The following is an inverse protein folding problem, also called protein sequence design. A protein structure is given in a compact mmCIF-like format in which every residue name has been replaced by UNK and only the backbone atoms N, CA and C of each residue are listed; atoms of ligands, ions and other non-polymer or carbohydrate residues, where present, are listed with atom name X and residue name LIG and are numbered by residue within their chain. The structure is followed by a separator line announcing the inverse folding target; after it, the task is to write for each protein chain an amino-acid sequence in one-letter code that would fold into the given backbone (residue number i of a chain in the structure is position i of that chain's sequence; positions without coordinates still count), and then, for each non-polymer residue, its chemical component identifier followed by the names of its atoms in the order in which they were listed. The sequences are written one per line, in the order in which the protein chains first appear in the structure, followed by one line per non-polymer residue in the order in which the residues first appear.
data_IF_043165702131
#
_entry.id   IF_043165702131
#
_cell.length_a   1.000
_cell.length_b   1.000
_cell.length_c   1.000
_cell.angle_alpha   90.00
_cell.angle_beta   90.00
_cell.angle_gamma   90.00
#
_symmetry.space_group_name_H-M   'P 1'
#
loop_
_entity.id
_entity.type
_entity.pdbx_description
1 polymer ?
#
# COMPACT_ATOMS: atom_id res chain seq x y z
N UNK A 1 26.05 20.58 25.36
CA UNK A 1 24.46 21.14 24.76
C UNK A 1 24.05 21.22 23.40
N UNK A 2 24.94 19.94 22.26
CA UNK A 2 24.60 20.35 21.08
C UNK A 2 23.91 18.71 20.69
N UNK A 3 23.41 18.08 21.48
CA UNK A 3 22.65 16.43 21.16
C UNK A 3 21.37 16.93 21.16
N UNK A 4 20.43 17.95 22.10
CA UNK A 4 19.12 17.71 22.61
C UNK A 4 18.00 18.41 21.12
N UNK A 5 19.02 19.16 20.66
CA UNK A 5 18.28 19.71 19.21
C UNK A 5 18.02 19.06 17.96
N UNK A 6 18.97 17.86 18.11
CA UNK A 6 19.25 17.14 16.76
C UNK A 6 17.76 16.13 16.98
N UNK A 7 18.16 15.59 18.18
CA UNK A 7 17.29 14.67 18.83
C UNK A 7 15.61 15.06 18.57
N UNK A 8 15.62 16.59 19.02
CA UNK A 8 14.09 16.65 18.75
C UNK A 8 13.61 16.95 17.42
N UNK A 9 14.79 17.40 16.87
CA UNK A 9 14.10 17.50 15.22
C UNK A 9 13.70 16.19 14.33
N UNK A 10 14.44 15.12 15.08
CA UNK A 10 14.43 13.68 14.75
C UNK A 10 13.13 13.20 15.30
N UNK A 11 12.43 13.35 16.22
CA UNK A 11 11.30 12.75 17.07
C UNK A 11 10.51 13.64 16.18
N UNK A 12 10.18 14.95 16.24
CA UNK A 12 9.36 15.84 15.34
C UNK A 12 8.98 15.44 13.91
N UNK A 13 10.15 14.79 13.07
CA UNK A 13 9.84 14.27 11.77
C UNK A 13 9.09 13.08 12.02
N UNK A 14 8.98 12.08 13.01
CA UNK A 14 8.11 11.24 13.49
C UNK A 14 7.18 11.12 13.71
N UNK A 15 6.67 12.54 14.80
CA UNK A 15 5.28 12.68 14.90
C UNK A 15 4.58 13.11 13.86
N UNK A 16 5.59 13.90 13.01
CA UNK A 16 4.63 14.57 11.62
C UNK A 16 4.41 14.03 10.80
N UNK A 17 5.18 12.80 10.70
CA UNK A 17 5.05 12.05 9.27
C UNK A 17 4.02 10.63 10.23
N UNK A 18 3.70 10.28 11.46
CA UNK A 18 2.84 9.57 11.75
C UNK A 18 1.53 10.17 11.94
N UNK A 19 1.49 11.25 12.03
CA UNK A 19 0.31 11.93 11.64
C UNK A 19 -0.16 12.47 10.37
N UNK A 20 0.53 12.56 9.46
CA UNK A 20 0.41 12.69 8.19
C UNK A 20 -0.29 11.62 7.70
N UNK A 21 0.75 10.26 7.91
CA UNK A 21 0.14 8.81 7.25
C UNK A 21 -1.13 8.75 7.81
N UNK A 22 -1.49 8.90 9.36
CA UNK A 22 -2.45 8.68 9.89
C UNK A 22 -3.66 8.87 9.44
N UNK A 23 -3.67 10.24 8.73
CA UNK A 23 -4.94 11.13 8.04
C UNK A 23 -5.24 10.77 6.79
N UNK A 24 -3.90 9.50 6.11
CA UNK A 24 -4.75 9.11 4.71
C UNK A 24 -5.53 8.04 4.89
N UNK A 25 -6.46 8.16 3.65
CA UNK A 25 -7.39 6.94 3.72
C UNK A 25 -6.55 5.52 3.95
N UNK A 26 -7.91 4.87 4.58
CA UNK A 26 -7.43 3.15 5.05
C UNK A 26 -5.93 2.82 5.96
N UNK A 27 -4.87 4.45 5.80
CA UNK A 27 -4.16 4.12 7.30
C UNK A 27 -4.58 4.07 8.63
N UNK A 28 -3.61 3.50 9.10
CA UNK A 28 -3.70 3.12 10.75
C UNK A 28 -2.19 3.10 11.57
N UNK A 29 -1.94 4.34 12.23
CA UNK A 29 -0.48 3.76 12.68
C UNK A 29 -0.99 2.77 13.62
N UNK A 30 -0.21 1.44 13.92
CA UNK A 30 0.26 0.95 15.71
C UNK A 30 0.95 1.62 16.33
N UNK A 31 2.04 1.94 16.13
CA UNK A 31 3.01 2.75 17.18
C UNK A 31 4.12 3.40 16.30
N UNK A 32 5.16 4.32 17.46
CA UNK A 32 6.01 4.65 17.05
C UNK A 32 7.32 4.12 17.83
N UNK A 33 8.51 4.31 17.25
CA UNK A 33 9.79 3.80 18.24
C UNK A 33 9.70 2.32 18.93
N UNK A 34 9.15 1.38 17.92
CA UNK A 34 8.26 0.01 18.51
C UNK A 34 9.93 -1.14 18.43
N UNK A 35 10.31 -1.22 19.30
CA UNK A 35 11.32 -2.40 19.14
C UNK A 35 10.95 -3.97 18.87
N UNK A 36 11.60 -4.37 17.59
CA UNK A 36 11.73 -5.48 17.72
C UNK A 36 12.68 -6.67 17.64
N UNK A 37 12.80 -8.06 17.95
CA UNK A 37 14.03 -8.48 18.50
C UNK A 37 14.12 -9.36 16.95
N UNK A 38 15.08 -9.15 15.76
CA UNK A 38 15.61 -9.75 15.30
C UNK A 38 15.83 -11.65 15.02
N UNK A 39 16.70 -11.72 14.37
CA UNK A 39 17.05 -13.18 13.93
C UNK A 39 18.61 -13.18 14.43
N UNK A 40 19.27 -12.42 14.05
CA UNK A 40 20.90 -12.01 13.90
C UNK A 40 21.16 -11.11 15.30
N UNK A 41 20.60 -9.55 15.23
CA UNK A 41 21.26 -9.08 16.16
C UNK A 41 20.79 -9.58 17.52
N UNK A 42 21.92 -9.40 18.56
CA UNK A 42 21.81 -9.92 20.15
C UNK A 42 20.61 -8.74 20.40
N UNK A 43 20.61 -7.17 19.75
CA UNK A 43 20.07 -6.32 20.50
C UNK A 43 18.69 -6.21 19.52
N UNK A 44 17.42 -5.23 20.32
CA UNK A 44 16.53 -5.61 19.13
C UNK A 44 16.54 -4.11 18.33
N UNK A 45 15.98 -4.37 17.33
CA UNK A 45 15.92 -3.02 16.31
C UNK A 45 14.66 -2.03 16.23
N UNK A 46 15.09 -1.08 16.70
CA UNK A 46 14.01 0.06 16.79
C UNK A 46 13.40 0.79 15.29
N UNK A 47 12.13 0.22 14.75
CA UNK A 47 11.51 0.90 13.79
C UNK A 47 10.60 2.36 14.22
N UNK A 48 11.21 3.61 13.42
CA UNK A 48 10.64 4.74 14.18
C UNK A 48 8.98 4.21 13.98
N UNK A 49 8.44 3.99 12.81
CA UNK A 49 6.95 4.29 12.56
C UNK A 49 6.55 2.55 12.15
N UNK A 50 5.34 2.14 12.86
CA UNK A 50 5.02 0.76 12.19
C UNK A 50 3.25 1.29 12.12
N UNK A 51 2.54 1.11 10.42
CA UNK A 51 1.24 1.55 10.29
C UNK A 51 0.99 0.42 9.46
N UNK A 52 -0.50 0.05 9.32
CA UNK A 52 -1.10 -1.05 8.30
C UNK A 52 -1.88 0.31 7.88
N UNK A 53 -1.98 -0.85 6.17
CA UNK A 53 -3.17 0.07 5.28
C UNK A 53 -3.95 -1.20 4.69
N UNK A 54 -5.27 -0.76 4.89
CA UNK A 54 -6.23 -1.69 4.68
C UNK A 54 -7.06 -2.01 3.29
N UNK A 55 -6.54 -0.47 2.18
CA UNK A 55 -7.30 -0.35 1.25
C UNK A 55 -6.23 -0.66 0.11
N UNK A 56 -4.74 -0.90 0.18
CA UNK A 56 -3.87 -1.45 -0.84
C UNK A 56 -4.21 -2.61 -2.14
N UNK A 57 -4.96 -3.81 -1.24
CA UNK A 57 -5.61 -5.03 -2.17
C UNK A 57 -6.58 -4.55 -2.77
N UNK A 58 -7.63 -3.55 -2.13
CA UNK A 58 -8.96 -3.23 -2.68
C UNK A 58 -8.58 -2.76 -3.86
N UNK A 59 -7.66 -1.40 -4.14
CA UNK A 59 -7.42 -0.94 -5.06
C UNK A 59 -6.93 -1.67 -6.63
N UNK A 60 -6.74 -2.80 -6.68
CA UNK A 60 -6.10 -3.34 -7.61
C UNK A 60 -7.36 -4.43 -8.01
N UNK A 61 -7.80 -5.17 -6.44
CA UNK A 61 -8.95 -5.82 -6.90
C UNK A 61 -10.26 -4.91 -7.77
N UNK A 62 -10.81 -3.93 -7.67
CA UNK A 62 -11.25 -3.16 -8.19
C UNK A 62 -11.25 -2.34 -9.55
N UNK A 63 -9.32 -2.81 -9.65
CA UNK A 63 -9.47 -2.28 -11.33
C UNK A 63 -9.72 -3.74 -12.15
N UNK A 64 -9.11 -4.98 -11.50
CA UNK A 64 -9.72 -6.15 -11.96
C UNK A 64 -11.27 -6.16 -11.94
N UNK A 65 -12.11 -6.12 -11.19
CA UNK A 65 -13.62 -6.07 -10.95
C UNK A 65 -14.37 -5.29 -12.46
N UNK A 66 -13.76 -3.88 -12.33
CA UNK A 66 -14.65 -3.11 -12.87
C UNK A 66 -14.14 -3.67 -14.25
N UNK A 67 -12.35 -4.17 -15.02
CA UNK A 67 -12.52 -4.37 -16.18
C UNK A 67 -13.44 -5.93 -16.35
N UNK A 68 -13.46 -6.22 -15.39
CA UNK A 68 -14.42 -7.98 -16.08
C UNK A 68 -15.96 -7.61 -16.05
N UNK A 69 -16.57 -6.34 -15.08
CA UNK A 69 -17.98 -5.78 -15.31
C UNK A 69 -17.50 -5.09 -16.75
N UNK A 70 -16.95 -4.55 -17.39
CA UNK A 70 -17.14 -3.73 -18.73
C UNK A 70 -16.89 -5.03 -19.36
N UNK A 71 -16.05 -5.84 -19.87
CA UNK A 71 -16.09 -7.05 -20.24
C UNK A 71 -17.62 -7.79 -20.81
N UNK A 72 -18.21 -8.08 -19.50
CA UNK A 72 -19.31 -8.85 -19.34
C UNK A 72 -20.60 -7.83 -19.62
N UNK A 73 -20.41 -6.75 -19.71
CA UNK A 73 -21.03 -5.39 -20.21
C UNK A 73 -21.11 -5.73 -21.78
N UNK A 74 -19.68 -5.43 -22.32
CA UNK A 74 -19.45 -5.15 -23.86
C UNK A 74 -20.51 -6.96 -24.05
N UNK A 75 -20.14 -8.06 -23.58
CA UNK A 75 -20.66 -9.61 -24.13
C UNK A 75 -22.26 -9.21 -24.22
N UNK A 76 -22.82 -8.62 -22.75
CA UNK A 76 -24.36 -8.68 -22.87
C UNK A 76 -24.86 -7.80 -23.91
N UNK A 77 -24.02 -6.20 -24.61
CA UNK A 77 -24.26 -5.26 -25.42
C UNK A 77 -24.19 -6.22 -26.51
N UNK A 78 -23.47 -6.91 -27.08
CA UNK A 78 -23.08 -7.37 -28.08
C UNK A 78 -24.58 -9.02 -28.55
N UNK A 79 -24.72 -9.80 -27.39
CA UNK A 79 -25.52 -10.66 -27.43
C UNK A 79 -26.99 -10.18 -27.49
N UNK A 80 -27.13 -8.58 -27.10
CA UNK A 80 -28.35 -8.09 -27.35
C UNK A 80 -28.12 -7.61 -28.88
N UNK A 81 -27.36 -6.98 -29.43
CA UNK A 81 -27.07 -6.32 -30.74
C UNK A 81 -27.26 -7.76 -31.86
N UNK A 82 -27.00 -9.07 -31.21
CA UNK A 82 -27.07 -10.26 -31.63
C UNK A 82 -28.47 -10.36 -32.10
N UNK A 83 -28.87 -10.12 -30.13
CA UNK A 83 -30.37 -11.06 -30.32
C UNK A 83 -31.38 -9.74 -31.05
N UNK A 84 -31.26 -8.75 -31.17
CA UNK A 84 -31.76 -7.82 -32.37
C UNK A 84 -31.66 -8.13 -33.84
N UNK A 85 -30.56 -8.35 -34.29
CA UNK A 85 -30.24 -8.57 -35.46
C UNK A 85 -30.60 -10.23 -35.78
N UNK A 86 -30.92 -10.84 -34.72
CA UNK A 86 -31.11 -11.90 -35.25
C UNK A 86 -33.27 -12.38 -34.59
N UNK A 87 -33.35 -10.97 -34.12
CA UNK A 87 -35.30 -11.28 -33.70
C UNK A 87 -36.05 -10.66 -35.26
N UNK A 88 -35.33 -10.99 -36.55
CA UNK A 88 -36.53 -11.15 -37.67
C UNK A 88 -36.69 -12.87 -37.53
N UNK A 89 -35.82 -13.95 -37.07
CA UNK A 89 -36.64 -15.21 -37.39
C UNK A 89 -36.58 -15.93 -36.01
N UNK A 90 -35.87 -15.95 -35.43
CA UNK A 90 -36.11 -17.62 -34.10
C UNK A 90 -35.14 -17.68 -32.90
N UNK A 91 -36.08 -16.89 -32.11
CA UNK A 91 -35.04 -16.83 -30.86
C UNK A 91 -36.11 -16.38 -29.74
N UNK A 92 -37.23 -17.17 -29.69
CA UNK A 92 -38.15 -17.16 -28.15
C UNK A 92 -37.95 -18.38 -27.17
N UNK A 93 -37.08 -19.22 -28.10
CA UNK A 93 -36.84 -20.73 -27.08
C UNK A 93 -35.47 -21.30 -26.65
N UNK A 94 -34.97 -21.00 -26.82
CA UNK A 94 -33.49 -21.27 -26.95
C UNK A 94 -32.39 -20.94 -25.60
N UNK A 95 -32.52 -19.51 -24.89
CA UNK A 95 -31.95 -18.91 -23.90
C UNK A 95 -32.66 -19.12 -22.31
N UNK A 96 -32.26 -20.22 -21.90
CA UNK A 96 -32.72 -20.68 -20.22
C UNK A 96 -32.28 -19.08 -19.70
N UNK A 97 -33.25 -18.28 -19.37
CA UNK A 97 -33.02 -17.67 -17.66
C UNK A 97 -32.21 -17.43 -17.22
N UNK A 98 -30.97 -16.97 -16.96
CA UNK A 98 -30.38 -16.37 -16.23
C UNK A 98 -30.72 -14.74 -16.64
N UNK A 99 -31.79 -14.83 -15.52
CA UNK A 99 -32.50 -13.47 -15.04
C UNK A 99 -31.34 -12.39 -14.49
N UNK A 100 -31.20 -11.28 -15.28
CA UNK A 100 -31.09 -9.97 -15.66
C UNK A 100 -30.86 -9.58 -13.95
N UNK A 101 -31.97 -9.44 -13.41
CA UNK A 101 -32.27 -9.67 -12.37
C UNK A 101 -30.87 -10.50 -11.39
N UNK A 102 -30.96 -11.73 -11.81
CA UNK A 102 -29.84 -12.24 -10.96
C UNK A 102 -28.22 -12.27 -11.06
N UNK A 103 -28.06 -12.13 -12.52
CA UNK A 103 -26.61 -11.48 -12.78
C UNK A 103 -26.72 -10.21 -11.99
N UNK A 104 -26.93 -9.26 -11.92
CA UNK A 104 -26.72 -7.92 -11.05
C UNK A 104 -26.45 -8.01 -9.81
N UNK A 105 -27.65 -8.91 -9.27
CA UNK A 105 -27.72 -8.93 -7.93
C UNK A 105 -26.39 -10.18 -7.43
N UNK A 106 -25.85 -10.64 -8.16
CA UNK A 106 -24.45 -11.62 -7.97
C UNK A 106 -23.15 -10.58 -7.90
N UNK A 107 -22.96 -9.61 -9.42
CA UNK A 107 -22.46 -8.70 -9.48
C UNK A 107 -22.27 -7.84 -8.04
N UNK A 108 -23.79 -7.48 -7.45
CA UNK A 108 -23.85 -6.20 -6.66
C UNK A 108 -22.73 -7.33 -4.95
N UNK A 109 -23.26 -8.61 -5.17
CA UNK A 109 -22.68 -9.13 -3.68
C UNK A 109 -21.33 -9.44 -4.00
N UNK A 110 -20.52 -9.52 -5.28
CA UNK A 110 -19.34 -10.09 -5.28
C UNK A 110 -18.46 -8.06 -5.41
N UNK A 111 -19.44 -7.32 -5.71
CA UNK A 111 -18.36 -6.23 -5.61
C UNK A 111 -18.46 -5.89 -3.98
N UNK A 112 -19.12 -6.25 -3.10
CA UNK A 112 -18.94 -5.98 -1.61
C UNK A 112 -18.35 -6.75 -0.80
N UNK A 113 -17.60 -7.94 -1.07
CA UNK A 113 -16.78 -9.28 -0.81
C UNK A 113 -15.81 -8.04 -0.66
N UNK A 114 -15.23 -8.07 -1.00
CA UNK A 114 -13.74 -7.30 -0.73
C UNK A 114 -14.07 -6.40 0.33
N UNK A 115 -15.22 -5.15 -0.02
CA UNK A 115 -14.88 -3.85 1.04
C UNK A 115 -15.38 -4.72 1.83
N UNK A 116 -15.89 -5.78 2.65
CA UNK A 116 -15.86 -6.32 3.76
C UNK A 116 -14.51 -7.48 4.36
N UNK A 117 -14.01 -7.60 3.31
CA UNK A 117 -12.41 -8.46 3.65
C UNK A 117 -10.92 -7.47 3.48
N UNK A 118 -11.57 -6.43 3.02
CA UNK A 118 -10.16 -5.29 3.77
C UNK A 118 -9.99 -5.59 5.10
N UNK A 119 -10.50 -5.56 6.34
CA UNK A 119 -10.18 -5.46 7.55
C UNK A 119 -9.15 -6.82 7.66
N UNK A 120 -9.70 -7.99 7.05
CA UNK A 120 -8.52 -8.85 7.32
C UNK A 120 -7.29 -9.16 6.74
N UNK A 121 -6.86 -8.80 5.91
CA UNK A 121 -5.65 -8.50 5.04
C UNK A 121 -4.74 -6.98 4.97
N UNK A 122 -4.54 -6.37 6.36
CA UNK A 122 -3.83 -5.20 6.09
C UNK A 122 -2.49 -5.49 5.79
N UNK A 123 -2.04 -4.57 5.00
CA UNK A 123 -0.62 -4.28 4.44
C UNK A 123 0.16 -3.74 5.51
N UNK A 124 1.32 -4.27 6.16
CA UNK A 124 2.28 -3.57 7.51
C UNK A 124 3.42 -2.75 6.56
N UNK A 125 3.40 -1.58 7.48
CA UNK A 125 4.09 -0.67 6.80
C UNK A 125 5.47 -0.17 7.89
N UNK A 126 6.65 -0.53 7.53
CA UNK A 126 7.56 -0.77 8.46
C UNK A 126 8.12 0.92 8.01
N UNK A 127 8.05 2.02 8.57
CA UNK A 127 8.73 3.38 7.84
C UNK A 127 9.55 4.06 9.36
N UNK A 128 11.24 4.27 8.58
CA UNK A 128 11.97 4.75 8.73
C UNK A 128 11.80 6.06 8.38
N UNK A 129 12.42 7.53 9.63
CA UNK A 129 12.22 8.42 9.27
C UNK A 129 13.47 9.00 9.78
N UNK A 130 14.99 10.15 8.99
CA UNK A 130 16.11 10.16 9.07
C UNK A 130 16.42 11.70 8.57
N UNK A 131 16.18 12.86 9.95
CA UNK A 131 16.57 13.94 9.93
C UNK A 131 18.18 14.34 10.10
N UNK A 132 18.37 14.12 9.00
CA UNK A 132 20.14 14.05 8.90
C UNK A 132 20.84 15.88 8.94
N UNK A 133 21.87 16.21 9.13
CA UNK A 133 22.34 17.54 8.27
C UNK A 133 22.66 17.11 6.92
N UNK A 134 22.73 16.35 6.51
CA UNK A 134 23.08 15.64 5.08
C UNK A 134 21.99 14.78 4.29
N UNK A 135 21.45 14.34 2.88
CA UNK A 135 20.72 13.60 2.49
C UNK A 135 20.75 12.19 2.83
N UNK A 136 19.92 11.55 3.00
CA UNK A 136 20.07 10.19 3.15
C UNK A 136 20.94 9.33 2.26
N UNK A 137 21.26 8.34 2.08
CA UNK A 137 22.81 7.52 1.41
C UNK A 137 22.17 6.17 1.66
N UNK A 138 22.77 5.64 0.38
CA UNK A 138 22.23 4.32 0.33
C UNK A 138 22.55 2.84 1.69
N UNK A 139 23.49 3.24 2.74
CA UNK A 139 23.74 2.54 3.55
C UNK A 139 23.12 2.81 4.70
N UNK A 140 22.29 4.08 4.76
CA UNK A 140 21.20 4.15 6.08
C UNK A 140 19.81 3.05 5.69
N UNK A 141 19.61 3.07 4.21
CA UNK A 141 18.53 2.37 3.63
C UNK A 141 18.41 0.89 3.85
N UNK A 142 19.95 0.58 3.14
CA UNK A 142 20.06 -0.79 3.33
C UNK A 142 20.41 -1.31 4.81
N UNK A 143 20.79 -0.72 5.50
CA UNK A 143 20.72 -1.55 7.40
C UNK A 143 19.09 -1.42 7.56
N UNK A 144 18.25 -0.14 7.54
CA UNK A 144 16.98 -0.30 7.68
C UNK A 144 16.27 -1.62 6.89
N UNK A 145 16.47 -2.16 5.59
CA UNK A 145 15.89 -2.92 5.08
C UNK A 145 16.42 -4.15 5.44
N UNK A 146 17.77 -4.42 5.62
CA UNK A 146 18.03 -5.80 6.45
C UNK A 146 17.34 -6.09 7.83
N UNK A 147 17.05 -4.94 8.57
CA UNK A 147 16.42 -5.17 9.54
C UNK A 147 15.13 -5.53 9.65
N UNK A 148 14.33 -4.92 9.41
CA UNK A 148 13.26 -5.54 8.39
C UNK A 148 12.70 -6.99 8.21
N UNK A 149 13.68 -7.22 7.33
CA UNK A 149 14.06 -8.56 6.43
C UNK A 149 13.98 -9.50 7.60
N UNK A 150 14.66 -9.16 8.50
CA UNK A 150 14.98 -9.73 9.87
C UNK A 150 13.92 -10.33 10.46
N UNK A 151 13.56 -8.94 11.35
CA UNK A 151 11.93 -9.03 11.86
C UNK A 151 11.10 -9.79 11.24
N UNK A 152 10.62 -9.69 9.62
CA UNK A 152 10.11 -10.32 9.00
C UNK A 152 10.04 -11.61 9.11
N UNK A 153 10.83 -11.89 9.06
CA UNK A 153 11.46 -13.57 8.65
C UNK A 153 11.48 -14.05 10.23
N UNK A 154 11.65 -13.93 11.24
CA UNK A 154 11.90 -14.16 12.74
C UNK A 154 10.53 -14.59 13.11
N UNK A 155 9.65 -13.22 12.86
CA UNK A 155 8.02 -13.25 13.39
C UNK A 155 7.40 -14.20 12.61
N UNK A 156 7.95 -15.04 11.62
CA UNK A 156 6.91 -15.55 10.50
C UNK A 156 5.65 -14.85 10.02
N UNK A 157 6.05 -13.48 9.49
CA UNK A 157 5.03 -12.43 9.25
C UNK A 157 4.57 -12.69 8.18
N UNK A 158 3.40 -13.65 7.50
CA UNK A 158 2.64 -14.05 6.08
C UNK A 158 2.12 -12.61 5.20
N UNK A 159 1.70 -11.86 6.44
CA UNK A 159 1.24 -10.69 5.60
C UNK A 159 2.24 -9.92 4.78
N UNK A 160 1.52 -9.08 3.67
CA UNK A 160 2.42 -8.21 2.93
C UNK A 160 2.74 -7.28 3.62
N UNK A 161 3.98 -6.40 3.61
CA UNK A 161 4.23 -5.16 3.63
C UNK A 161 5.03 -4.72 2.83
N UNK A 162 5.60 -2.95 3.27
CA UNK A 162 5.63 -2.30 2.46
C UNK A 162 7.04 -1.74 3.42
N UNK A 163 7.58 -1.02 2.65
CA UNK A 163 8.73 -0.15 3.36
C UNK A 163 8.43 1.41 3.27
N UNK A 164 9.23 1.99 3.60
CA UNK A 164 8.79 3.37 3.87
C UNK A 164 9.96 4.60 4.51
N UNK A 165 10.75 5.05 3.31
CA UNK A 165 11.59 5.93 4.11
C UNK A 165 11.69 7.21 4.07
N UNK A 166 11.55 8.74 5.02
CA UNK A 166 11.09 9.51 5.48
C UNK A 166 12.71 10.79 5.82
N UNK A 167 12.92 11.61 5.13
CA UNK A 167 13.85 12.37 4.90
C UNK A 167 13.13 14.28 4.71
N UNK A 168 13.91 15.27 5.91
CA UNK A 168 13.40 16.52 5.34
C UNK A 168 14.25 17.05 4.34
N UNK A 169 15.57 16.55 3.88
CA UNK A 169 16.72 17.07 3.35
C UNK A 169 16.72 15.82 1.96
N UNK A 170 15.79 15.01 1.84
CA UNK A 170 15.32 14.35 0.88
C UNK A 170 16.88 13.06 0.60
N UNK A 171 17.12 12.43 -0.40
CA UNK A 171 17.99 11.51 -0.86
C UNK A 171 19.21 12.03 -2.24
N UNK A 172 20.06 11.12 -1.83
CA UNK A 172 21.26 11.14 -3.03
C UNK A 172 20.42 10.04 -4.16
N UNK A 173 21.43 10.53 -5.33
CA UNK A 173 20.72 9.74 -6.18
C UNK A 173 20.87 8.43 -6.33
N UNK A 174 21.88 7.72 -5.52
CA UNK A 174 22.24 6.38 -5.28
C UNK A 174 21.51 5.56 -4.61
N UNK A 175 20.92 6.21 -3.51
CA UNK A 175 20.11 5.99 -2.43
C UNK A 175 18.53 6.08 -3.07
N UNK A 176 17.73 6.79 -3.91
CA UNK A 176 16.65 6.76 -4.65
C UNK A 176 16.64 5.81 -5.91
N UNK A 177 17.84 5.20 -6.62
CA UNK A 177 18.52 4.09 -7.30
C UNK A 177 17.93 3.09 -6.54
N UNK A 178 18.63 2.80 -5.36
CA UNK A 178 18.68 1.59 -4.57
C UNK A 178 17.27 1.22 -4.06
N UNK A 179 16.69 2.45 -3.71
CA UNK A 179 15.26 2.30 -3.14
C UNK A 179 14.30 1.53 -4.18
N UNK A 180 14.30 2.29 -5.49
CA UNK A 180 13.42 2.07 -6.36
C UNK A 180 13.82 0.38 -6.91
N UNK A 181 15.23 -0.23 -6.69
CA UNK A 181 15.26 -2.00 -6.46
C UNK A 181 15.20 -2.53 -5.35
N UNK A 182 15.17 -2.27 -4.18
CA UNK A 182 14.30 -2.67 -3.42
C UNK A 182 12.84 -2.31 -3.13
N UNK A 183 12.23 -1.90 -3.62
CA UNK A 183 10.68 -0.97 -3.76
C UNK A 183 10.61 -0.50 -2.29
N UNK A 184 11.52 0.27 -1.97
CA UNK A 184 11.35 1.76 -0.68
C UNK A 184 10.39 2.32 -1.17
N UNK A 185 9.05 3.18 -0.73
CA UNK A 185 8.79 4.15 -1.08
C UNK A 185 9.66 5.49 -0.09
N UNK A 186 10.05 6.52 -0.98
CA UNK A 186 10.68 7.98 -0.67
C UNK A 186 9.40 8.67 -0.52
N UNK A 187 9.86 9.62 1.03
CA UNK A 187 8.49 10.61 1.26
C UNK A 187 9.88 11.87 1.71
N UNK A 188 9.62 12.73 0.57
CA UNK A 188 10.28 14.28 1.38
C UNK A 188 9.04 15.28 2.08
N UNK A 189 10.08 15.40 3.64
CA UNK A 189 8.82 16.42 4.24
C UNK A 189 9.32 17.81 3.73
N UNK A 190 8.32 18.58 4.06
CA UNK A 190 8.44 19.97 4.31
C UNK A 190 7.88 20.94 4.64
N UNK A 191 7.99 20.65 6.34
CA UNK A 191 7.27 20.78 7.60
C UNK A 191 6.49 19.83 7.78
N UNK A 192 5.14 20.51 7.69
CA UNK A 192 3.91 19.78 8.09
C UNK A 192 3.57 18.87 7.02
N UNK A 193 4.33 18.70 5.63
CA UNK A 193 3.46 18.42 4.12
C UNK A 193 4.72 17.46 3.75
N UNK A 194 3.89 15.96 2.83
CA UNK A 194 5.39 15.36 2.94
C UNK A 194 4.76 15.02 1.41
N UNK A 195 5.93 14.97 0.63
CA UNK A 195 5.52 14.42 -0.96
C UNK A 195 6.00 13.36 -1.23
N UNK A 196 5.63 12.22 -2.15
CA UNK A 196 6.60 11.30 -2.70
C UNK A 196 7.07 11.42 -2.81
N UNK A 197 8.60 10.60 -3.17
CA UNK A 197 9.87 11.63 -4.31
C UNK A 197 9.28 10.26 -5.51
N UNK A 198 9.31 10.92 -6.65
CA UNK A 198 8.97 10.14 -7.89
C UNK A 198 10.34 9.48 -8.18
N UNK A 199 10.26 8.00 -8.56
CA UNK A 199 11.34 7.36 -8.46
C UNK A 199 11.34 7.07 -10.12
N UNK A 200 11.75 8.35 -11.15
CA UNK A 200 11.66 8.11 -12.49
C UNK A 200 12.91 7.77 -12.86
#
# INVERSE_FOLDING_TARGET
MKDNTKQIKGEQLEKDFAKFINALPGYKVLGRRQFFKGTIAKRNYEIDIVAENYLFKIQRFYIYYLSIITILFILHAVSLIDFISSASVIFAKVIPNISFTGTIITLIVISIIPFFLRHYYPTLIFIESKNLSTKVKRDHMNKFINNVKDIVHKKGIKKSYKLVFVSYLGYDKDAIQFARHHKVECWKGSGKKFQKVSLK
#
